data_IF_220021242443
#
_entry.id   IF_220021242443
#
_cell.length_a   1.000
_cell.length_b   1.000
_cell.length_c   1.000
_cell.angle_alpha   90.00
_cell.angle_beta   90.00
_cell.angle_gamma   90.00
#
_symmetry.space_group_name_H-M   'P 1'
#
loop_
_entity.id
_entity.type
_entity.pdbx_description
1 polymer ?
#
# COMPACT_ATOMS: atom_id res chain seq x y z
N UNK A 1 11.76 -5.33 7.53
CA UNK A 1 11.83 -4.50 7.85
C UNK A 1 12.58 -3.21 8.74
N UNK A 2 13.58 -3.16 9.09
CA UNK A 2 14.92 -2.59 9.09
C UNK A 2 15.43 -1.72 7.71
N UNK A 3 15.66 -2.14 6.87
CA UNK A 3 15.86 -1.34 5.89
C UNK A 3 14.71 -0.90 5.24
N UNK A 4 13.87 -0.87 5.04
CA UNK A 4 12.49 -0.02 5.09
C UNK A 4 12.04 0.94 5.83
N UNK A 5 12.52 0.99 7.20
CA UNK A 5 12.18 2.08 7.94
C UNK A 5 13.16 3.01 7.71
N UNK A 6 14.49 2.76 7.53
CA UNK A 6 15.49 3.76 7.23
C UNK A 6 15.63 3.79 5.81
N UNK A 7 14.78 3.23 4.47
CA UNK A 7 14.51 3.94 3.65
C UNK A 7 13.71 5.15 3.56
N UNK A 8 12.22 4.20 4.32
CA UNK A 8 11.47 5.76 4.49
C UNK A 8 11.68 6.79 5.35
N UNK A 9 12.42 6.97 5.99
CA UNK A 9 12.94 7.79 7.18
C UNK A 9 14.04 8.57 5.72
N UNK A 10 14.91 8.40 4.55
CA UNK A 10 15.74 9.23 3.98
C UNK A 10 14.35 9.49 3.16
N UNK A 11 13.52 8.93 2.61
CA UNK A 11 12.71 9.57 1.29
C UNK A 11 11.65 10.45 2.19
N UNK A 12 11.32 10.57 3.23
CA UNK A 12 10.39 11.33 3.58
C UNK A 12 11.63 12.72 3.94
N UNK A 13 11.91 13.12 4.50
CA UNK A 13 13.45 13.97 4.45
C UNK A 13 13.27 15.02 3.17
N UNK A 14 13.34 14.51 1.79
CA UNK A 14 13.27 14.87 0.38
C UNK A 14 12.06 15.10 0.50
N UNK A 15 10.61 14.58 0.25
CA UNK A 15 9.65 14.07 -0.39
C UNK A 15 8.60 14.48 0.81
N UNK A 16 7.30 14.74 0.07
CA UNK A 16 6.23 14.54 0.70
C UNK A 16 5.61 13.59 0.77
N UNK A 17 5.26 12.88 2.02
CA UNK A 17 4.45 11.52 2.24
C UNK A 17 4.10 11.08 1.70
N UNK A 18 2.68 11.77 1.03
CA UNK A 18 1.73 11.50 0.06
C UNK A 18 2.79 10.61 -1.22
N UNK A 19 3.43 11.28 -1.69
CA UNK A 19 4.18 11.25 -3.07
C UNK A 19 4.86 9.73 -3.12
N UNK A 20 5.56 9.87 -1.53
CA UNK A 20 6.29 8.41 -1.32
C UNK A 20 5.69 7.19 -0.97
N UNK A 21 4.40 7.41 -0.77
CA UNK A 21 3.38 6.66 -0.34
C UNK A 21 2.65 5.83 -2.10
N UNK A 22 2.30 6.79 -2.81
CA UNK A 22 2.02 6.90 -3.89
C UNK A 22 3.02 6.38 -5.09
N UNK A 23 4.42 6.24 -4.76
CA UNK A 23 5.34 5.77 -5.26
C UNK A 23 5.68 3.98 -4.94
N UNK A 24 5.19 4.06 -3.60
CA UNK A 24 5.34 2.76 -3.00
C UNK A 24 3.97 1.46 -3.47
N UNK A 25 2.85 2.17 -3.77
CA UNK A 25 2.03 1.32 -4.34
C UNK A 25 2.23 1.19 -5.88
N UNK A 26 2.46 2.26 -6.65
CA UNK A 26 2.95 2.25 -7.85
C UNK A 26 3.83 1.10 -7.97
N UNK A 27 4.78 1.22 -7.69
CA UNK A 27 6.15 0.33 -7.75
C UNK A 27 5.53 -1.07 -7.41
N UNK A 28 5.17 -1.43 -6.05
CA UNK A 28 4.79 -2.90 -5.78
C UNK A 28 4.08 -3.07 -7.02
N UNK A 29 2.69 -2.49 -7.30
CA UNK A 29 2.00 -3.15 -8.45
C UNK A 29 2.50 -3.39 -9.66
N UNK A 30 3.39 -2.49 -10.38
CA UNK A 30 4.06 -2.72 -11.48
C UNK A 30 4.81 -3.90 -11.17
N UNK A 31 5.49 -4.25 -9.96
CA UNK A 31 6.63 -5.43 -9.59
C UNK A 31 5.33 -7.03 -9.81
N UNK A 32 4.29 -6.54 -9.31
CA UNK A 32 3.31 -7.59 -8.86
C UNK A 32 3.21 -8.08 -10.76
N UNK A 33 3.22 -6.99 -11.42
CA UNK A 33 1.91 -7.36 -12.70
C UNK A 33 3.28 -8.25 -13.43
N UNK A 34 5.03 -7.59 -13.22
CA UNK A 34 5.59 -8.34 -13.72
C UNK A 34 6.36 -9.56 -13.40
N UNK A 35 6.05 -10.06 -12.62
CA UNK A 35 6.44 -11.72 -11.57
C UNK A 35 5.62 -12.62 -12.61
N UNK A 36 4.72 -12.56 -13.70
CA UNK A 36 4.42 -13.88 -14.13
C UNK A 36 5.17 -14.11 -15.41
N UNK A 37 5.76 -12.66 -15.86
CA UNK A 37 6.54 -12.60 -17.08
C UNK A 37 8.01 -13.12 -16.78
N UNK A 38 8.43 -13.11 -15.75
CA UNK A 38 10.13 -13.46 -15.44
C UNK A 38 10.20 -14.73 -15.57
N UNK A 39 11.29 -15.24 -16.48
CA UNK A 39 11.87 -16.41 -16.80
C UNK A 39 12.49 -17.23 -15.60
N UNK A 40 13.06 -16.69 -14.63
CA UNK A 40 13.63 -17.64 -13.95
C UNK A 40 13.62 -16.72 -12.43
N UNK A 41 13.36 -17.91 -11.42
CA UNK A 41 12.81 -17.89 -10.03
C UNK A 41 13.40 -16.89 -8.98
N UNK A 42 14.87 -16.54 -9.76
CA UNK A 42 16.10 -15.35 -9.00
C UNK A 42 15.62 -13.98 -9.22
N UNK A 43 14.96 -13.87 -10.56
CA UNK A 43 14.33 -12.48 -10.47
C UNK A 43 12.83 -12.24 -9.88
N UNK A 44 12.11 -13.17 -10.08
CA UNK A 44 11.12 -13.41 -8.70
C UNK A 44 11.13 -13.33 -7.90
N UNK A 45 11.95 -13.67 -7.42
CA UNK A 45 12.72 -13.51 -5.89
C UNK A 45 12.60 -12.06 -5.81
N UNK A 46 13.74 -11.79 -6.06
CA UNK A 46 14.17 -10.06 -6.33
C UNK A 46 13.18 -9.09 -6.24
N UNK A 47 11.73 -9.41 -7.35
CA UNK A 47 10.95 -8.62 -7.39
C UNK A 47 9.83 -8.83 -5.90
N UNK A 48 9.61 -9.92 -5.84
CA UNK A 48 9.38 -10.13 -4.35
C UNK A 48 9.57 -9.46 -2.85
N UNK A 49 11.36 -9.26 -3.08
CA UNK A 49 12.10 -8.68 -2.10
C UNK A 49 11.79 -7.22 -2.42
N UNK A 50 11.44 -6.63 -3.23
CA UNK A 50 11.20 -5.54 -3.53
C UNK A 50 9.77 -4.71 -3.29
N UNK A 51 8.89 -5.89 -3.83
CA UNK A 51 7.35 -5.88 -3.04
C UNK A 51 6.94 -5.78 -1.63
N UNK A 52 8.27 -6.33 -0.93
CA UNK A 52 8.38 -6.39 0.38
C UNK A 52 8.38 -5.18 0.87
N UNK A 53 9.19 -4.99 0.82
CA UNK A 53 10.39 -3.59 1.31
C UNK A 53 8.95 -2.44 0.94
N UNK A 54 8.42 -1.97 -0.39
CA UNK A 54 7.53 -1.19 -0.55
C UNK A 54 5.94 -1.47 0.14
N UNK A 55 5.82 -2.65 0.33
CA UNK A 55 4.47 -2.58 1.10
C UNK A 55 4.72 -2.43 2.83
N UNK A 56 5.84 -2.78 3.27
CA UNK A 56 6.53 -2.31 4.41
C UNK A 56 6.78 -0.87 4.91
N UNK A 57 6.73 0.12 3.78
CA UNK A 57 7.06 1.14 3.60
C UNK A 57 5.87 2.03 3.69
N UNK A 58 4.71 2.08 3.41
CA UNK A 58 3.58 2.08 2.67
C UNK A 58 2.74 1.85 4.26
N UNK A 59 2.94 0.91 4.98
CA UNK A 59 2.32 0.20 5.87
C UNK A 59 2.91 1.45 7.15
N UNK A 60 4.31 1.74 7.00
CA UNK A 60 4.98 3.14 8.45
C UNK A 60 4.00 3.93 8.30
N UNK A 61 4.64 4.75 6.42
CA UNK A 61 3.67 5.90 6.36
C UNK A 61 2.40 6.03 6.87
N UNK A 62 1.74 4.92 6.54
CA UNK A 62 -0.10 4.89 7.00
C UNK A 62 -0.03 5.30 8.83
N UNK A 63 0.65 4.19 9.19
CA UNK A 63 0.68 4.16 10.46
C UNK A 63 1.35 5.96 11.37
N UNK A 64 1.88 6.81 10.67
CA UNK A 64 2.93 7.98 10.69
C UNK A 64 1.60 8.95 10.78
N UNK A 65 0.95 8.78 9.60
CA UNK A 65 -0.07 9.70 9.23
C UNK A 65 -1.31 9.34 10.40
N UNK A 66 -1.78 8.74 10.73
CA UNK A 66 -2.75 8.02 11.77
C UNK A 66 -2.54 8.40 13.34
N UNK A 67 -1.28 8.38 13.53
CA UNK A 67 -0.58 9.25 15.05
C UNK A 67 -0.58 10.17 15.01
N UNK A 68 -0.44 11.10 13.76
CA UNK A 68 -0.46 12.71 13.67
C UNK A 68 -1.69 13.00 13.93
N UNK A 69 -2.72 12.48 12.84
CA UNK A 69 -3.94 13.08 13.11
C UNK A 69 -5.11 13.27 13.90
N UNK A 70 -4.88 11.77 14.36
CA UNK A 70 -5.62 11.00 15.01
C UNK A 70 -5.75 11.21 17.08
N UNK A 71 -6.24 12.01 18.22
CA UNK A 71 -6.20 12.47 18.84
C UNK A 71 -6.18 11.05 19.48
N UNK A 72 -5.01 10.90 20.94
CA UNK A 72 -4.55 9.70 21.11
C UNK A 72 -5.87 8.54 21.85
N UNK A 73 -6.50 9.45 22.45
CA UNK A 73 -7.89 9.29 23.06
C UNK A 73 -8.65 7.97 22.78
N UNK A 74 -8.65 7.91 20.99
CA UNK A 74 -9.25 7.54 20.30
C UNK A 74 -8.71 6.46 19.09
N UNK A 75 -7.43 6.85 19.41
CA UNK A 75 -6.37 5.57 19.16
C UNK A 75 -6.37 4.67 18.68
N UNK A 76 -6.65 3.82 19.76
CA UNK A 76 -6.20 2.53 20.08
C UNK A 76 -7.64 1.97 19.29
N UNK A 77 -8.98 2.82 19.34
CA UNK A 77 -10.10 2.04 18.85
C UNK A 77 -10.07 2.16 17.14
N UNK A 78 -9.47 3.30 16.86
CA UNK A 78 -9.44 3.40 15.35
C UNK A 78 -8.15 2.13 14.92
N UNK A 79 -7.31 2.15 15.73
CA UNK A 79 -6.30 1.20 15.33
C UNK A 79 -6.76 -0.40 15.00
N UNK A 80 -7.59 -0.42 16.44
CA UNK A 80 -8.07 -2.32 16.39
C UNK A 80 -9.69 -2.20 14.91
N UNK A 81 -10.06 -1.38 14.64
CA UNK A 81 -10.83 -1.68 13.42
C UNK A 81 -10.26 -1.31 12.33
N UNK A 82 -9.23 -0.84 11.83
CA UNK A 82 -8.53 -0.56 10.84
C UNK A 82 -7.91 -2.47 10.80
N UNK A 83 -7.10 -2.47 12.11
CA UNK A 83 -6.51 -3.69 11.90
C UNK A 83 -7.25 -4.65 11.93
N UNK A 84 -8.86 -5.10 11.97
CA UNK A 84 -9.57 -5.97 12.00
C UNK A 84 -10.37 -5.92 10.41
N UNK A 85 -10.67 -4.89 9.44
CA UNK A 85 -10.78 -4.79 8.36
C UNK A 85 -9.62 -5.00 7.50
N UNK A 86 -8.63 -4.56 7.79
CA UNK A 86 -7.47 -5.12 7.17
C UNK A 86 -7.09 -7.06 6.96
N UNK A 87 -7.12 -7.21 8.13
CA UNK A 87 -7.08 -8.87 8.02
C UNK A 87 -8.34 -9.37 7.54
N UNK A 88 -9.43 -9.26 7.58
CA UNK A 88 -10.83 -9.79 6.92
C UNK A 88 -10.16 -9.51 5.42
N UNK A 89 -9.57 -8.46 5.04
CA UNK A 89 -9.55 -8.31 3.51
C UNK A 89 -8.17 -9.30 3.10
N UNK A 90 -7.47 -9.62 4.11
CA UNK A 90 -6.79 -10.12 3.91
C UNK A 90 -6.95 -11.80 3.28
N UNK A 91 -7.81 -12.10 4.39
CA UNK A 91 -8.49 -13.46 4.11
C UNK A 91 -9.26 -13.69 3.19
N UNK A 92 -10.21 -12.62 2.58
CA UNK A 92 -10.96 -12.85 1.54
C UNK A 92 -10.10 -12.75 -0.30
N UNK A 93 -9.17 -11.65 0.20
CA UNK A 93 -8.53 -12.59 -1.19
C UNK A 93 -7.30 -13.51 -1.33
N UNK A 94 -7.24 -13.86 0.25
CA UNK A 94 -6.22 -15.05 -0.26
C UNK A 94 -7.56 -16.44 -0.57
N UNK A 95 -8.47 -16.40 0.15
CA UNK A 95 -9.70 -17.54 -0.17
C UNK A 95 -9.86 -17.24 -2.17
N UNK A 96 -10.00 -15.99 -2.56
CA UNK A 96 -10.24 -15.73 -3.99
C UNK A 96 -9.24 -15.79 -4.82
N UNK A 97 -7.59 -15.44 -4.47
CA UNK A 97 -6.79 -16.28 -4.98
C UNK A 97 -6.47 -17.61 -5.06
N UNK A 98 -6.60 -18.43 -4.09
CA UNK A 98 -6.52 -19.76 -4.22
C UNK A 98 -7.78 -20.18 -4.67
N UNK A 99 -8.95 -19.89 -4.68
CA UNK A 99 -9.95 -20.25 -5.65
C UNK A 99 -9.91 -20.09 -7.48
N UNK A 100 -8.89 -19.12 -7.51
CA UNK A 100 -8.80 -18.26 -9.17
C UNK A 100 -7.64 -19.39 -9.49
N UNK A 101 -6.20 -19.86 -8.24
CA UNK A 101 -5.50 -20.98 -8.76
C UNK A 101 -5.91 -22.30 -8.62
N UNK A 102 -7.23 -22.79 -8.53
CA UNK A 102 -7.30 -23.69 -8.71
C UNK A 102 -8.30 -24.10 -9.53
N UNK A 103 -9.36 -22.71 -10.49
CA UNK A 103 -10.02 -22.65 -11.29
C UNK A 103 -9.72 -22.72 -12.54
N UNK A 104 -8.54 -21.93 -12.79
CA UNK A 104 -7.96 -21.05 -13.74
C UNK A 104 -6.20 -20.86 -14.37
N UNK A 105 -5.60 -20.83 -13.23
CA UNK A 105 -4.55 -20.12 -13.16
C UNK A 105 -3.49 -19.23 -12.33
N UNK A 106 -2.28 -19.95 -11.86
CA UNK A 106 -1.40 -19.41 -11.19
C UNK A 106 -1.22 -17.85 -11.67
N UNK A 107 -0.84 -17.31 -12.90
CA UNK A 107 -0.54 -15.82 -13.21
C UNK A 107 -1.80 -15.16 -13.15
N UNK A 108 -3.28 -15.76 -13.40
CA UNK A 108 -4.47 -14.85 -13.39
C UNK A 108 -4.42 -14.18 -11.73
N UNK A 109 -4.19 -15.25 -10.82
CA UNK A 109 -3.85 -14.85 -9.76
C UNK A 109 -3.03 -14.37 -8.65
N UNK A 110 -2.27 -13.68 -9.82
CA UNK A 110 -0.51 -13.03 -9.41
C UNK A 110 -1.83 -11.28 -9.61
N UNK A 111 -1.90 -11.66 -11.13
CA UNK A 111 -2.51 -10.60 -11.42
C UNK A 111 -3.56 -9.78 -10.69
N UNK A 112 -4.87 -11.02 -10.61
CA UNK A 112 -5.86 -10.30 -9.39
C UNK A 112 -5.33 -9.75 -7.99
N UNK A 113 -3.70 -10.02 -7.39
CA UNK A 113 -3.24 -9.70 -6.47
C UNK A 113 -2.61 -8.32 -7.26
N UNK A 114 -2.16 -7.80 -8.13
CA UNK A 114 -1.60 -6.64 -8.54
C UNK A 114 -2.97 -5.34 -8.62
N UNK A 115 -4.28 -5.92 -8.99
CA UNK A 115 -5.45 -5.21 -9.25
C UNK A 115 -5.46 -4.92 -7.30
N UNK A 116 -5.34 -5.39 -6.65
CA UNK A 116 -5.35 -4.92 -5.03
C UNK A 116 -4.25 -3.60 -4.85
N UNK A 117 -3.12 -3.61 -5.63
CA UNK A 117 -2.13 -2.68 -5.35
C UNK A 117 -2.55 -1.26 -6.07
N UNK A 118 -3.25 -1.69 -7.09
CA UNK A 118 -3.53 -0.54 -8.18
C UNK A 118 -4.98 0.37 -7.52
N UNK A 119 -6.27 -0.49 -6.52
CA UNK A 119 -7.13 0.13 -5.83
C UNK A 119 -6.97 0.87 -4.79
N UNK A 120 -5.96 0.08 -4.23
CA UNK A 120 -4.73 1.41 -3.16
C UNK A 120 -4.59 2.34 -3.62
N UNK A 121 -3.79 2.32 -4.76
CA UNK A 121 -3.19 3.36 -5.51
C UNK A 121 -4.19 4.70 -5.57
N UNK A 122 -5.36 4.18 -6.58
CA UNK A 122 -6.87 5.35 -6.77
C UNK A 122 -7.14 5.65 -5.10
N UNK A 123 -7.34 4.49 -4.31
CA UNK A 123 -7.82 5.12 -3.28
C UNK A 123 -6.48 6.21 -2.08
N UNK A 124 -5.88 6.04 -2.31
CA UNK A 124 -4.61 6.99 -1.95
C UNK A 124 -4.36 8.47 -2.48
N UNK A 125 -5.07 8.20 -3.95
CA UNK A 125 -4.60 9.87 -5.09
C UNK A 125 -6.13 10.31 -4.76
N UNK A 126 -7.11 9.60 -4.69
CA UNK A 126 -8.30 10.50 -4.43
C UNK A 126 -8.55 11.19 -2.69
N UNK A 127 -7.74 10.30 -2.03
CA UNK A 127 -7.67 11.07 -0.59
C UNK A 127 -6.62 12.00 -0.80
N UNK A 128 -5.63 12.21 -1.46
CA UNK A 128 -4.61 12.82 -1.43
C UNK A 128 -5.50 14.23 -2.18
N UNK A 129 -6.50 14.15 -2.68
CA UNK A 129 -7.03 15.28 -3.92
C UNK A 129 -7.82 15.88 -3.28
N UNK A 130 -8.65 14.98 -1.75
CA UNK A 130 -9.59 15.46 -1.81
C UNK A 130 -9.12 16.28 -0.36
N UNK A 131 -8.16 15.93 0.09
CA UNK A 131 -7.24 16.86 1.04
C UNK A 131 -6.65 18.49 1.16
N UNK A 132 -6.26 18.21 -0.83
CA UNK A 132 -5.30 19.21 -1.18
C UNK A 132 -6.56 20.43 -1.55
N UNK A 133 -8.18 19.65 -1.92
CA UNK A 133 -8.94 20.97 -2.28
C UNK A 133 -9.35 21.12 -0.65
N UNK A 134 -9.65 20.29 -0.09
CA UNK A 134 -10.40 20.81 1.77
C UNK A 134 -9.47 21.91 1.73
N UNK A 135 -8.17 21.60 1.77
CA UNK A 135 -7.08 23.05 2.68
C UNK A 135 -7.11 23.95 2.01
N UNK A 136 -7.27 24.42 0.27
CA UNK A 136 -7.18 25.47 -0.45
C UNK A 136 -8.81 25.98 -0.12
N UNK A 137 -9.69 25.17 0.39
CA UNK A 137 -11.00 26.16 0.91
C UNK A 137 -10.81 26.91 1.93
N UNK A 138 -10.19 26.30 3.12
CA UNK A 138 -9.95 27.05 4.10
C UNK A 138 -9.35 27.87 3.92
N UNK A 139 -8.06 28.19 3.44
CA UNK A 139 -7.15 28.89 2.72
C UNK A 139 -7.70 30.26 2.25
N UNK A 140 -9.00 29.93 1.73
CA UNK A 140 -10.04 31.46 0.87
C UNK A 140 -10.72 32.17 2.02
N UNK A 141 -11.08 31.46 3.23
CA UNK A 141 -11.60 32.07 4.21
C UNK A 141 -11.01 32.86 5.02
N UNK A 142 -10.04 32.71 5.41
CA UNK A 142 -9.20 33.61 6.47
C UNK A 142 -8.19 34.97 5.42
#
# INVERSE_FOLDING_TARGET
ALISTVLVGLMIKKTSRSSVLLFCYTSAGLMCLLVPFLPTIYLASIAYFFMGLNNNSARIIVRTIFMENIPNKIMGRVQTIFGIYSRLMVVLSTLAAGWIIEHINIPTAVNFTALHYFCALCGTFLVVLTWKNSNNILSVKS
#
